data_IF_442801082835
#
_entry.id   IF_442801082835
#
_cell.length_a   1.000
_cell.length_b   1.000
_cell.length_c   1.000
_cell.angle_alpha   90.00
_cell.angle_beta   90.00
_cell.angle_gamma   90.00
#
_symmetry.space_group_name_H-M   'P 1'
#
loop_
_entity.id
_entity.type
_entity.pdbx_description
1 polymer ?
#
# COMPACT_ATOMS: atom_id res chain seq x y z
N UNK A 1 -7.03 13.76 27.23
CA UNK A 1 -7.03 13.64 25.53
C UNK A 1 -6.66 12.46 24.88
N UNK A 2 -7.18 11.49 24.51
CA UNK A 2 -6.67 10.06 23.57
C UNK A 2 -5.93 10.67 22.41
N UNK A 3 -5.02 9.95 21.97
CA UNK A 3 -4.16 10.08 21.31
C UNK A 3 -3.30 8.29 20.59
N UNK A 4 -3.56 8.60 18.96
CA UNK A 4 -2.94 7.81 18.30
C UNK A 4 -1.64 7.95 17.54
N UNK A 5 -0.82 7.62 17.75
CA UNK A 5 0.63 8.24 16.84
C UNK A 5 1.27 7.09 17.70
N UNK A 6 2.71 7.35 16.77
CA UNK A 6 4.41 6.98 16.42
C UNK A 6 5.53 7.33 16.67
N UNK A 7 5.02 8.90 16.96
CA UNK A 7 6.06 10.12 16.82
C UNK A 7 6.80 10.23 18.31
N UNK A 8 7.93 9.73 18.26
CA UNK A 8 8.89 9.79 19.45
C UNK A 8 8.51 10.94 19.81
N UNK A 9 8.73 12.17 19.53
CA UNK A 9 8.33 13.36 20.12
C UNK A 9 7.55 13.59 20.96
N UNK A 10 5.89 13.17 20.56
CA UNK A 10 5.10 13.26 20.82
C UNK A 10 4.85 12.13 21.70
N UNK A 11 5.14 10.83 21.54
CA UNK A 11 5.23 10.05 22.78
C UNK A 11 5.56 10.62 24.14
N UNK A 12 7.10 11.46 23.85
CA UNK A 12 7.52 11.87 25.13
C UNK A 12 6.92 12.87 26.01
N UNK A 13 6.14 13.42 25.82
CA UNK A 13 4.92 13.90 26.44
C UNK A 13 3.92 13.77 26.94
N UNK A 14 3.25 12.47 26.53
CA UNK A 14 2.55 11.90 26.62
C UNK A 14 2.17 11.29 28.84
N UNK A 15 1.60 11.19 29.25
CA UNK A 15 1.67 10.82 30.96
C UNK A 15 1.49 9.59 30.91
N UNK A 16 0.53 8.50 29.57
CA UNK A 16 0.77 7.09 29.78
C UNK A 16 0.81 6.88 28.66
N UNK A 17 1.50 5.82 28.26
CA UNK A 17 1.32 5.10 27.27
C UNK A 17 0.88 3.34 27.06
N UNK A 18 0.32 2.98 26.17
CA UNK A 18 0.41 1.40 25.55
C UNK A 18 0.19 1.22 24.47
N UNK A 19 1.10 0.20 24.44
CA UNK A 19 1.93 -0.10 23.21
C UNK A 19 1.87 -1.28 22.46
N UNK A 20 1.02 -1.15 21.38
CA UNK A 20 0.18 -2.33 20.67
C UNK A 20 1.23 -3.08 20.06
N UNK A 21 1.55 -4.47 19.73
CA UNK A 21 2.09 -5.36 19.16
C UNK A 21 2.22 -6.79 19.36
N UNK A 22 2.44 -7.76 19.22
CA UNK A 22 4.41 -6.93 18.75
C UNK A 22 4.62 -6.69 17.38
N UNK A 23 3.54 -7.62 16.56
CA UNK A 23 2.93 -7.83 15.01
C UNK A 23 2.03 -7.02 14.90
N UNK A 24 1.60 -7.35 13.16
CA UNK A 24 0.49 -6.64 12.62
C UNK A 24 -0.05 -7.96 12.51
N UNK A 25 -1.51 -7.88 12.39
CA UNK A 25 -2.81 -9.42 11.80
C UNK A 25 -2.59 -10.07 12.93
N UNK A 26 -2.68 -11.53 12.61
CA UNK A 26 -3.08 -12.00 13.45
C UNK A 26 -2.05 -12.49 14.69
N UNK A 27 -0.54 -11.58 14.42
CA UNK A 27 0.49 -12.45 15.74
C UNK A 27 0.68 -10.81 16.31
N UNK A 28 -0.25 -9.83 16.04
CA UNK A 28 0.14 -8.38 16.71
C UNK A 28 -1.71 -8.53 17.78
N UNK A 29 -2.03 -7.24 18.12
CA UNK A 29 -3.47 -7.00 18.60
C UNK A 29 -3.36 -7.68 20.23
N UNK A 30 -2.10 -7.24 21.03
CA UNK A 30 -1.93 -7.40 22.32
C UNK A 30 -1.39 -6.48 23.21
N UNK A 31 -1.44 -5.79 24.02
CA UNK A 31 -0.75 -4.77 24.79
C UNK A 31 0.60 -5.49 25.45
N UNK A 32 1.33 -5.09 25.06
CA UNK A 32 3.20 -5.48 25.27
C UNK A 32 3.68 -4.58 25.53
N UNK A 33 3.22 -3.52 25.93
CA UNK A 33 3.92 -2.62 27.35
C UNK A 33 2.67 -1.17 27.98
N UNK A 34 3.13 -0.78 28.82
CA UNK A 34 1.97 0.05 29.27
C UNK A 34 2.89 0.82 30.82
N UNK A 35 2.50 2.29 30.46
CA UNK A 35 3.12 3.09 31.46
C UNK A 35 3.87 3.69 31.54
N UNK A 36 4.24 4.54 31.94
CA UNK A 36 5.01 6.57 31.78
C UNK A 36 6.07 6.08 30.42
N UNK A 37 6.33 7.45 30.23
CA UNK A 37 7.28 7.19 29.53
C UNK A 37 8.47 6.28 29.73
N UNK A 38 8.96 6.29 30.96
CA UNK A 38 9.96 5.64 31.53
C UNK A 38 9.36 4.51 31.67
N UNK A 39 8.32 3.96 32.34
CA UNK A 39 8.11 2.47 31.87
C UNK A 39 8.21 2.14 29.89
N UNK A 40 8.25 2.57 29.41
CA UNK A 40 8.10 2.19 28.15
C UNK A 40 9.69 1.98 28.00
N UNK A 41 10.60 3.24 28.43
CA UNK A 41 12.05 3.44 28.17
C UNK A 41 12.33 2.32 28.10
N UNK A 42 12.45 1.77 29.96
CA UNK A 42 13.28 0.40 30.16
C UNK A 42 12.25 -1.10 30.17
N UNK A 43 11.58 -1.01 29.56
CA UNK A 43 10.41 -2.21 29.51
C UNK A 43 11.29 -3.29 27.99
N UNK A 44 11.56 -4.39 28.57
CA UNK A 44 12.18 -5.61 27.42
C UNK A 44 11.87 -6.15 26.74
N UNK A 45 10.11 -5.88 26.46
CA UNK A 45 9.09 -6.18 25.72
C UNK A 45 8.51 -4.93 25.06
N UNK A 46 9.06 -4.15 25.65
CA UNK A 46 8.69 -2.38 24.58
C UNK A 46 9.52 -2.31 23.20
N UNK A 47 8.89 -2.33 21.80
CA UNK A 47 9.80 -2.04 20.71
C UNK A 47 10.07 -0.73 20.43
N UNK A 48 9.04 0.29 20.65
CA UNK A 48 9.28 1.65 20.86
C UNK A 48 10.50 2.02 22.11
N UNK A 49 10.20 1.53 22.94
CA UNK A 49 11.12 1.63 24.24
C UNK A 49 12.70 1.82 24.08
N UNK A 50 13.55 1.46 23.02
CA UNK A 50 15.06 2.05 22.75
C UNK A 50 14.93 3.35 22.10
N UNK A 51 13.67 3.74 21.17
CA UNK A 51 13.66 4.77 20.38
C UNK A 51 13.01 5.83 21.58
N UNK A 52 12.47 5.72 22.32
CA UNK A 52 12.38 7.05 23.58
C UNK A 52 13.79 7.13 24.24
N UNK A 53 14.34 6.10 24.54
CA UNK A 53 15.42 6.12 25.47
C UNK A 53 16.98 6.89 24.57
N UNK A 54 16.98 6.82 23.46
CA UNK A 54 18.03 7.33 22.17
C UNK A 54 17.92 7.39 20.94
N UNK A 55 17.08 8.36 20.16
CA UNK A 55 16.96 8.79 19.05
C UNK A 55 18.24 7.94 18.14
N UNK A 56 17.93 7.66 17.15
CA UNK A 56 18.81 6.29 16.06
C UNK A 56 19.60 7.61 15.72
N UNK A 57 21.18 7.94 15.91
CA UNK A 57 22.03 8.19 15.61
C UNK A 57 21.96 7.71 13.97
N UNK A 58 22.01 8.59 12.96
CA UNK A 58 22.14 8.36 11.86
C UNK A 58 23.09 9.06 11.63
N UNK A 59 24.22 8.20 11.06
CA UNK A 59 25.07 8.08 10.60
C UNK A 59 25.56 8.99 9.28
N UNK A 60 25.44 10.20 9.21
CA UNK A 60 25.51 11.13 7.56
C UNK A 60 26.29 10.37 7.47
N UNK A 61 26.74 10.36 5.76
CA UNK A 61 27.37 10.11 4.38
C UNK A 61 28.13 11.44 4.80
N UNK A 62 29.74 10.76 5.15
CA UNK A 62 30.37 11.68 4.90
C UNK A 62 30.90 12.19 3.29
N UNK A 63 30.28 12.56 2.93
CA UNK A 63 30.85 13.28 1.74
C UNK A 63 30.89 14.77 1.34
N UNK A 64 32.00 14.80 1.18
CA UNK A 64 32.19 16.73 0.89
C UNK A 64 31.24 16.90 -0.61
N UNK A 65 31.07 18.45 -0.17
CA UNK A 65 30.48 19.14 -1.16
C UNK A 65 30.76 19.08 -2.46
N UNK A 66 32.03 19.34 -2.58
CA UNK A 66 32.89 18.53 -4.26
C UNK A 66 32.43 17.38 -4.66
N UNK A 67 31.56 16.55 -3.81
CA UNK A 67 31.52 15.03 -4.94
C UNK A 67 29.59 14.81 -5.09
N UNK A 68 28.98 16.20 -4.26
CA UNK A 68 27.41 16.16 -4.39
C UNK A 68 27.37 16.06 -5.86
N UNK A 69 27.88 16.59 -6.82
CA UNK A 69 27.47 16.88 -8.32
C UNK A 69 28.12 16.21 -9.42
N UNK A 70 28.44 14.91 -8.38
CA UNK A 70 29.75 13.55 -9.48
C UNK A 70 29.07 13.03 -10.56
N UNK A 71 27.68 12.79 -9.92
CA UNK A 71 27.21 11.57 -11.08
C UNK A 71 25.64 12.77 -11.79
N UNK A 72 26.23 14.06 -11.73
CA UNK A 72 25.88 15.07 -12.47
C UNK A 72 24.14 15.98 -11.97
N UNK A 73 23.64 16.26 -12.48
CA UNK A 73 22.25 17.52 -11.68
C UNK A 73 21.49 17.48 -12.57
N UNK A 74 20.12 17.34 -11.96
CA UNK A 74 18.78 17.69 -13.17
C UNK A 74 19.06 19.15 -12.52
N UNK A 75 18.55 20.57 -13.65
CA UNK A 75 18.71 21.81 -13.52
C UNK A 75 16.91 22.08 -14.01
N UNK A 76 16.29 22.81 -13.14
CA UNK A 76 14.59 23.09 -13.60
C UNK A 76 14.85 25.07 -13.51
N UNK A 77 14.67 25.42 -14.48
CA UNK A 77 13.77 27.11 -14.31
C UNK A 77 12.43 26.52 -14.98
N UNK A 78 11.62 27.87 -13.52
CA UNK A 78 10.44 28.06 -13.88
C UNK A 78 10.24 29.25 -13.62
N UNK A 79 9.29 30.14 -14.13
CA UNK A 79 8.80 31.40 -14.25
C UNK A 79 7.79 31.23 -13.28
N UNK A 80 7.22 32.54 -12.57
CA UNK A 80 6.33 32.77 -11.27
C UNK A 80 4.74 31.22 -11.77
N UNK A 81 4.57 31.01 -10.63
CA UNK A 81 3.23 29.90 -10.72
C UNK A 81 2.12 30.28 -9.49
N UNK A 82 1.21 30.77 -8.89
CA UNK A 82 0.70 31.04 -7.67
C UNK A 82 0.87 31.76 -7.03
N UNK A 83 1.91 31.13 -5.75
CA UNK A 83 2.99 31.64 -4.86
C UNK A 83 4.26 32.00 -4.76
N UNK A 84 4.73 31.02 -5.95
CA UNK A 84 5.97 30.39 -6.30
C UNK A 84 6.50 31.66 -7.05
N UNK A 85 7.76 32.21 -6.97
CA UNK A 85 8.83 33.22 -7.43
C UNK A 85 9.21 32.67 -8.67
N UNK A 86 9.75 33.29 -9.25
CA UNK A 86 10.79 32.83 -10.44
C UNK A 86 11.97 32.03 -10.05
N UNK A 87 12.45 31.02 -10.10
CA UNK A 87 13.64 30.00 -9.42
C UNK A 87 13.73 29.48 -10.78
N UNK A 88 15.18 29.38 -10.19
CA UNK A 88 16.04 28.20 -10.04
C UNK A 88 16.87 26.97 -9.49
N UNK A 89 16.67 26.21 -9.56
CA UNK A 89 17.04 24.90 -8.99
C UNK A 89 18.05 23.79 -9.29
N UNK A 90 18.61 23.38 -8.26
CA UNK A 90 19.68 22.06 -8.81
C UNK A 90 19.67 20.85 -8.17
N UNK A 91 19.03 19.95 -8.46
CA UNK A 91 19.20 18.60 -7.82
C UNK A 91 19.81 17.83 -8.14
N UNK A 92 21.05 16.89 -7.31
CA UNK A 92 21.81 16.29 -7.35
C UNK A 92 21.17 14.94 -7.70
N UNK A 93 21.76 14.60 -9.29
CA UNK A 93 21.52 13.43 -9.49
C UNK A 93 22.14 11.88 -8.27
N UNK A 94 21.77 10.51 -8.18
CA UNK A 94 21.84 9.40 -7.25
C UNK A 94 22.24 9.80 -5.87
N UNK A 95 21.16 11.10 -5.32
CA UNK A 95 21.31 11.24 -4.19
C UNK A 95 19.79 11.42 -3.55
N UNK A 96 19.18 11.32 -1.99
CA UNK A 96 18.06 11.55 -1.43
C UNK A 96 18.17 13.13 -1.31
N UNK A 97 17.05 13.86 -1.94
CA UNK A 97 17.32 15.50 -2.06
C UNK A 97 15.97 15.52 -0.96
N UNK A 98 15.81 16.59 0.06
CA UNK A 98 14.35 16.68 0.65
C UNK A 98 14.10 18.24 0.15
N UNK A 99 12.79 18.22 0.01
CA UNK A 99 11.80 20.05 -0.44
C UNK A 99 11.38 20.10 0.99
N UNK A 100 11.93 20.92 2.03
CA UNK A 100 11.27 21.25 2.93
C UNK A 100 10.91 23.21 3.20
N UNK A 101 10.11 23.49 3.91
CA UNK A 101 9.70 24.61 4.40
C UNK A 101 8.35 24.62 4.76
N UNK A 102 7.76 25.74 5.26
CA UNK A 102 6.60 26.21 6.27
C UNK A 102 5.55 25.81 4.81
N UNK A 103 4.36 25.35 5.81
CA UNK A 103 3.02 25.09 4.91
C UNK A 103 2.20 26.91 4.04
N UNK A 104 2.38 26.25 2.55
CA UNK A 104 2.30 27.19 2.04
C UNK A 104 3.22 28.03 1.22
N UNK A 105 4.65 27.40 1.42
CA UNK A 105 5.50 28.11 0.64
C UNK A 105 5.96 27.56 -1.02
N UNK A 106 5.25 26.73 -1.22
CA UNK A 106 5.02 26.37 -2.25
C UNK A 106 5.62 25.18 -2.99
N UNK A 107 6.21 23.98 -2.04
CA UNK A 107 7.07 23.16 -2.20
C UNK A 107 6.12 21.65 -2.84
N UNK A 108 4.71 22.13 -2.77
CA UNK A 108 3.97 20.98 -3.67
C UNK A 108 3.67 21.67 -5.16
N UNK A 109 3.85 22.79 -5.52
CA UNK A 109 3.98 23.36 -6.84
C UNK A 109 5.33 23.03 -7.41
N UNK A 110 6.25 23.45 -6.85
CA UNK A 110 7.31 23.59 -7.51
C UNK A 110 7.37 22.00 -7.61
N UNK A 111 7.59 20.73 -6.83
CA UNK A 111 7.67 19.15 -7.01
C UNK A 111 6.93 18.97 -8.50
N UNK A 112 5.46 18.61 -8.05
CA UNK A 112 4.13 17.93 -8.67
C UNK A 112 3.78 19.06 -9.70
N UNK A 113 3.66 20.54 -9.57
CA UNK A 113 3.64 20.91 -11.20
C UNK A 113 4.30 21.74 -11.67
N UNK A 114 5.88 21.76 -11.10
CA UNK A 114 6.87 22.62 -11.82
C UNK A 114 7.91 20.73 -12.48
N UNK A 115 8.75 20.57 -11.20
CA UNK A 115 9.74 19.15 -11.49
C UNK A 115 8.88 17.90 -12.29
N UNK A 116 8.28 17.64 -11.92
CA UNK A 116 7.54 16.45 -12.22
C UNK A 116 6.94 15.88 -13.69
N UNK A 117 6.44 17.50 -13.97
CA UNK A 117 5.56 17.22 -15.68
C UNK A 117 6.77 18.09 -15.93
N UNK A 118 7.62 18.53 -15.90
CA UNK A 118 9.11 19.22 -16.72
C UNK A 118 9.55 18.24 -16.94
N UNK A 119 10.29 17.21 -16.21
CA UNK A 119 10.76 15.76 -16.37
C UNK A 119 10.27 14.97 -17.55
N UNK A 120 8.77 14.78 -17.36
CA UNK A 120 7.83 13.83 -17.87
C UNK A 120 8.15 14.03 -19.15
N UNK A 121 7.90 15.50 -19.35
CA UNK A 121 7.67 16.20 -20.63
C UNK A 121 8.91 16.45 -21.71
N UNK A 122 10.45 16.64 -20.73
CA UNK A 122 11.53 16.11 -21.18
C UNK A 122 11.97 14.88 -21.81
N UNK A 123 11.51 13.96 -21.15
CA UNK A 123 11.64 12.63 -21.77
C UNK A 123 10.64 12.15 -22.72
N UNK A 124 9.71 12.75 -22.71
CA UNK A 124 8.47 12.17 -23.56
C UNK A 124 8.88 13.54 -25.04
N UNK A 125 9.46 14.11 -24.93
CA UNK A 125 9.97 15.05 -26.26
C UNK A 125 8.84 15.99 -26.50
N UNK A 126 8.00 15.94 -25.13
CA UNK A 126 6.81 16.75 -25.10
C UNK A 126 6.97 18.15 -24.86
N UNK A 127 5.86 18.97 -25.00
CA UNK A 127 5.80 20.92 -24.97
C UNK A 127 6.16 20.98 -23.33
N UNK A 128 6.95 21.95 -22.59
CA UNK A 128 6.88 21.47 -21.40
C UNK A 128 5.90 22.72 -20.83
N UNK A 129 4.97 22.21 -19.44
CA UNK A 129 4.59 23.43 -18.59
C UNK A 129 4.87 24.76 -19.30
N UNK A 130 4.02 25.39 -19.14
CA UNK A 130 3.80 26.83 -19.78
C UNK A 130 4.70 27.90 -18.67
N UNK A 131 4.71 27.48 -17.24
CA UNK A 131 6.13 27.84 -16.33
C UNK A 131 7.24 27.85 -16.36
N UNK A 132 6.97 26.17 -16.82
CA UNK A 132 8.65 25.81 -16.73
C UNK A 132 9.32 26.18 -18.10
N UNK A 133 10.48 27.27 -18.08
CA UNK A 133 11.21 27.99 -18.74
C UNK A 133 12.50 26.82 -19.63
N UNK A 134 12.79 25.64 -18.82
CA UNK A 134 13.97 24.54 -19.21
C UNK A 134 14.04 23.63 -17.91
N UNK A 135 14.04 22.64 -18.61
CA UNK A 135 14.51 21.23 -17.93
C UNK A 135 16.28 20.54 -18.62
N UNK A 136 16.99 20.41 -17.55
CA UNK A 136 17.89 19.97 -17.68
C UNK A 136 17.92 18.31 -17.15
N UNK A 137 17.84 17.30 -18.28
CA UNK A 137 18.02 16.03 -17.04
C UNK A 137 18.68 14.39 -17.99
N UNK A 138 19.76 15.23 -18.49
CA UNK A 138 20.67 13.76 -19.28
C UNK A 138 20.11 12.70 -18.77
N UNK A 139 20.52 11.52 -18.79
CA UNK A 139 20.41 10.24 -18.23
C UNK A 139 19.18 10.02 -17.47
N UNK A 140 17.85 10.96 -17.28
CA UNK A 140 16.95 10.35 -16.97
C UNK A 140 16.00 9.98 -17.71
N UNK A 141 15.30 8.65 -17.36
CA UNK A 141 15.13 7.82 -18.57
C UNK A 141 13.29 7.74 -18.00
N UNK A 142 12.62 8.12 -16.68
CA UNK A 142 11.47 7.57 -16.13
C UNK A 142 11.04 8.17 -14.72
N UNK A 143 10.37 8.76 -14.94
CA UNK A 143 9.95 9.74 -13.09
C UNK A 143 9.09 8.90 -12.71
N UNK A 144 8.85 8.49 -11.50
CA UNK A 144 8.13 7.67 -10.29
C UNK A 144 7.49 8.99 -8.94
N UNK A 145 6.25 9.25 -9.48
CA UNK A 145 5.89 9.83 -8.20
C UNK A 145 4.88 8.82 -7.77
N UNK A 146 5.11 9.33 -6.28
CA UNK A 146 4.54 8.26 -5.37
C UNK A 146 4.47 8.94 -4.05
N UNK A 147 2.76 8.75 -3.98
CA UNK A 147 2.16 10.08 -3.36
C UNK A 147 1.36 9.68 -2.28
N UNK A 148 0.21 10.15 -1.60
CA UNK A 148 -0.13 10.01 -0.29
C UNK A 148 -1.98 9.51 -0.68
N UNK A 149 -1.89 9.38 -2.04
CA UNK A 149 -3.27 8.73 -2.65
C UNK A 149 -3.53 7.39 -2.38
N UNK A 150 -4.99 7.51 -1.74
CA UNK A 150 -5.32 6.05 -1.52
C UNK A 150 -5.29 5.04 -2.21
N UNK A 151 -4.71 3.83 -2.29
CA UNK A 151 -4.51 3.11 -3.10
C UNK A 151 -6.19 2.07 -3.33
N UNK A 152 -6.44 2.46 -4.62
CA UNK A 152 -7.99 2.08 -4.67
C UNK A 152 -9.09 2.61 -3.72
N UNK A 153 -9.70 3.57 -4.73
CA UNK A 153 -10.95 4.44 -4.23
C UNK A 153 -12.08 3.40 -4.40
N UNK A 154 -12.33 2.33 -5.21
CA UNK A 154 -13.20 1.57 -5.67
C UNK A 154 -13.54 0.42 -4.30
N UNK A 155 -14.44 -0.05 -3.23
CA UNK A 155 -14.58 -1.08 -2.96
C UNK A 155 -14.81 -2.28 -3.28
N UNK A 156 -14.71 -2.50 -4.94
CA UNK A 156 -14.43 -3.55 -5.18
C UNK A 156 -12.51 -3.73 -5.71
N UNK A 157 -11.87 -3.13 -5.28
CA UNK A 157 -10.55 -3.26 -5.15
C UNK A 157 -9.88 -4.19 -3.66
N UNK A 158 -9.60 -5.01 -3.84
CA UNK A 158 -9.00 -5.91 -3.00
C UNK A 158 -7.11 -6.01 -2.87
N UNK A 159 -6.71 -6.46 -1.65
CA UNK A 159 -5.20 -6.71 -2.04
C UNK A 159 -4.72 -7.73 -3.02
N UNK A 160 -5.53 -8.94 -3.02
CA UNK A 160 -5.30 -9.84 -4.56
C UNK A 160 -5.45 -8.79 -5.77
N UNK A 161 -6.50 -8.29 -5.97
CA UNK A 161 -6.56 -7.32 -6.94
C UNK A 161 -5.67 -6.46 -7.37
N UNK A 162 -5.32 -5.74 -6.63
CA UNK A 162 -3.99 -4.45 -6.84
C UNK A 162 -2.86 -4.91 -7.04
N UNK A 163 -2.34 -6.80 -6.20
CA UNK A 163 -0.99 -7.03 -6.74
C UNK A 163 -1.52 -8.08 -7.59
N UNK A 164 -2.54 -8.31 -8.54
CA UNK A 164 -2.81 -8.45 -9.57
C UNK A 164 -3.00 -10.44 -9.26
N UNK A 165 -2.77 -10.61 -8.04
CA UNK A 165 -2.97 -11.92 -7.81
C UNK A 165 -4.29 -12.75 -8.09
N UNK A 166 -4.92 -12.22 -7.86
CA UNK A 166 -6.48 -12.35 -8.14
C UNK A 166 -6.74 -13.25 -9.75
N UNK A 167 -6.18 -12.26 -10.33
CA UNK A 167 -6.15 -12.47 -12.15
C UNK A 167 -5.67 -14.28 -12.16
N UNK A 168 -4.47 -14.39 -11.74
CA UNK A 168 -3.53 -15.54 -11.59
C UNK A 168 -4.27 -16.48 -11.04
N UNK A 169 -4.64 -16.45 -9.99
CA UNK A 169 -5.46 -17.43 -8.99
C UNK A 169 -7.32 -17.56 -9.74
N UNK A 170 -7.77 -16.97 -10.91
CA UNK A 170 -8.41 -16.97 -11.63
C UNK A 170 -8.32 -18.16 -12.83
N UNK A 171 -6.92 -18.11 -13.34
CA UNK A 171 -6.74 -18.93 -14.15
C UNK A 171 -6.76 -20.42 -13.75
N UNK A 172 -5.74 -20.49 -12.17
CA UNK A 172 -5.79 -21.67 -11.42
C UNK A 172 -7.26 -22.40 -11.04
N UNK A 173 -7.81 -21.60 -10.84
CA UNK A 173 -8.91 -22.33 -10.56
C UNK A 173 -10.12 -22.66 -11.38
N UNK A 174 -9.93 -22.24 -12.39
CA UNK A 174 -10.54 -22.66 -13.56
C UNK A 174 -10.00 -23.81 -14.73
N UNK A 175 -8.93 -23.98 -13.88
CA UNK A 175 -8.04 -25.28 -14.52
C UNK A 175 -8.25 -26.14 -13.42
N UNK A 176 -8.82 -26.49 -12.08
CA UNK A 176 -9.32 -27.40 -11.58
C UNK A 176 -10.52 -28.65 -12.08
N UNK A 177 -10.64 -29.97 -11.97
CA UNK A 177 -11.28 -30.59 -11.95
C UNK A 177 -12.66 -30.43 -11.72
N UNK A 178 -13.13 -29.71 -10.75
CA UNK A 178 -14.57 -29.14 -10.14
C UNK A 178 -14.92 -28.20 -10.83
N UNK A 179 -14.05 -27.10 -11.73
CA UNK A 179 -14.53 -26.37 -12.29
C UNK A 179 -14.37 -27.01 -13.91
N UNK A 180 -13.96 -27.48 -14.03
CA UNK A 180 -14.13 -28.08 -15.62
C UNK A 180 -15.29 -28.83 -15.63
N UNK A 181 -15.43 -30.22 -14.51
CA UNK A 181 -16.84 -30.60 -14.20
C UNK A 181 -18.22 -29.66 -14.35
N UNK A 182 -17.63 -28.30 -13.46
CA UNK A 182 -19.20 -27.35 -13.09
C UNK A 182 -19.38 -26.66 -14.59
N UNK A 183 -18.48 -26.41 -15.80
CA UNK A 183 -18.36 -25.77 -16.96
C UNK A 183 -17.90 -24.26 -16.77
N UNK A 184 -17.34 -23.78 -15.48
CA UNK A 184 -16.67 -22.93 -15.05
C UNK A 184 -15.90 -22.02 -15.36
N UNK A 185 -15.21 -21.00 -16.47
CA UNK A 185 -14.17 -20.45 -17.04
C UNK A 185 -13.14 -19.23 -15.58
N UNK A 186 -12.15 -18.94 -15.97
CA UNK A 186 -11.38 -17.79 -15.31
C UNK A 186 -12.80 -16.69 -15.15
N UNK A 187 -13.49 -16.01 -15.95
CA UNK A 187 -14.35 -15.22 -15.73
C UNK A 187 -15.44 -15.58 -14.78
N UNK A 188 -15.42 -16.50 -14.21
CA UNK A 188 -16.84 -16.92 -13.39
C UNK A 188 -16.49 -17.06 -11.59
N UNK A 189 -15.03 -16.78 -11.81
CA UNK A 189 -14.02 -16.43 -10.66
C UNK A 189 -14.18 -15.26 -10.50
N UNK A 190 -14.33 -14.23 -11.27
CA UNK A 190 -14.42 -12.71 -10.96
C UNK A 190 -15.56 -12.05 -9.96
N UNK A 191 -15.65 -11.97 -8.39
CA UNK A 191 -16.21 -11.29 -7.92
C UNK A 191 -16.96 -10.06 -8.33
N UNK A 192 -16.51 -9.20 -9.77
CA UNK A 192 -17.22 -7.94 -10.08
C UNK A 192 -17.81 -8.53 -11.07
N UNK A 193 -18.06 -9.86 -11.99
CA UNK A 193 -18.21 -9.58 -13.13
C UNK A 193 -18.97 -11.16 -13.29
N UNK A 194 -18.68 -12.26 -12.50
CA UNK A 194 -18.28 -13.74 -12.98
C UNK A 194 -19.71 -14.64 -12.27
N UNK A 195 -20.24 -15.35 -12.62
CA UNK A 195 -20.91 -16.30 -12.40
C UNK A 195 -20.76 -16.79 -10.80
N UNK A 196 -20.15 -16.71 -10.57
CA UNK A 196 -19.71 -16.92 -8.83
C UNK A 196 -19.73 -16.21 -7.85
N UNK A 197 -20.56 -14.97 -8.10
CA UNK A 197 -20.13 -13.54 -7.30
C UNK A 197 -21.81 -13.80 -6.34
N UNK A 198 -21.61 -13.07 -5.19
CA UNK A 198 -22.45 -13.07 -4.49
C UNK A 198 -23.60 -12.50 -5.04
N UNK A 199 -24.94 -13.27 -5.20
CA UNK A 199 -25.96 -12.25 -5.77
C UNK A 199 -26.70 -11.11 -4.88
N UNK A 200 -26.57 -11.10 -3.59
CA UNK A 200 -27.17 -10.23 -2.66
C UNK A 200 -26.40 -9.04 -2.56
N UNK A 201 -25.19 -9.09 -2.77
CA UNK A 201 -24.37 -8.06 -2.50
C UNK A 201 -23.66 -7.86 -4.00
N UNK A 202 -23.59 -8.36 -4.81
CA UNK A 202 -23.03 -8.18 -6.38
C UNK A 202 -21.83 -8.32 -6.10
N UNK A 203 -21.02 -9.10 -5.61
CA UNK A 203 -19.89 -9.06 -5.24
C UNK A 203 -18.99 -7.97 -4.75
N UNK A 204 -19.67 -7.03 -4.33
CA UNK A 204 -19.06 -5.94 -2.73
C UNK A 204 -18.44 -6.49 -1.24
N UNK A 205 -18.65 -7.30 -0.94
CA UNK A 205 -18.87 -8.14 -0.17
C UNK A 205 -19.50 -7.20 0.94
N UNK A 206 -20.11 -6.26 0.70
CA UNK A 206 -20.88 -5.51 1.87
C UNK A 206 -22.26 -4.94 1.20
N UNK A 207 -23.09 -4.51 2.28
CA UNK A 207 -24.54 -3.81 1.74
C UNK A 207 -24.33 -2.20 2.67
N UNK A 208 -24.71 -1.10 1.57
CA UNK A 208 -24.80 0.09 2.23
C UNK A 208 -26.57 -0.08 2.76
N UNK A 209 -26.33 0.66 3.74
CA UNK A 209 -27.68 1.15 4.73
C UNK A 209 -27.62 2.83 4.45
N UNK A 210 -28.83 2.81 3.67
CA UNK A 210 -28.85 3.84 3.97
C UNK A 210 -30.01 4.77 5.27
N UNK A 211 -29.21 5.62 5.87
CA UNK A 211 -29.68 5.68 7.20
C UNK A 211 -30.15 7.20 6.92
N UNK A 212 -31.38 7.27 6.70
CA UNK A 212 -32.06 9.12 6.77
C UNK A 212 -31.49 10.04 7.91
N UNK A 213 -30.55 11.76 7.37
CA UNK A 213 -30.00 12.21 7.76
C UNK A 213 -28.36 12.11 8.49
N UNK A 214 -28.20 11.03 8.35
CA UNK A 214 -26.51 10.36 8.81
C UNK A 214 -25.85 9.77 7.58
N UNK A 215 -24.49 9.39 7.05
CA UNK A 215 -23.80 9.15 6.16
C UNK A 215 -24.16 7.66 6.79
N UNK A 216 -24.13 6.93 4.81
CA UNK A 216 -24.17 5.87 4.51
C UNK A 216 -23.96 4.69 5.59
N UNK A 217 -24.32 3.57 6.08
CA UNK A 217 -23.26 2.50 7.01
C UNK A 217 -23.37 1.52 5.70
N UNK A 218 -22.03 1.09 6.02
CA UNK A 218 -21.76 -0.42 5.10
C UNK A 218 -21.65 -1.25 6.09
N UNK A 219 -21.94 -2.40 5.99
CA UNK A 219 -22.15 -3.80 6.96
C UNK A 219 -21.97 -4.93 5.95
N UNK A 220 -21.23 -5.85 6.58
CA UNK A 220 -20.91 -7.04 5.98
C UNK A 220 -22.06 -7.71 5.64
N UNK A 221 -21.63 -7.90 4.06
CA UNK A 221 -23.61 -8.75 3.36
C UNK A 221 -23.38 -10.31 4.52
N UNK A 222 -24.88 -10.26 4.74
CA UNK A 222 -25.57 -11.30 5.45
C UNK A 222 -25.14 -12.73 5.04
N UNK A 223 -25.19 -12.74 3.15
CA UNK A 223 -25.60 -14.09 3.09
C UNK A 223 -23.65 -14.41 2.49
N UNK A 224 -22.88 -13.51 2.03
CA UNK A 224 -21.50 -14.11 1.91
C UNK A 224 -20.30 -14.01 3.00
N UNK A 225 -21.17 -13.08 4.49
CA UNK A 225 -20.25 -12.54 5.27
C UNK A 225 -19.12 -11.49 4.52
N UNK A 226 -18.82 -10.94 3.80
CA UNK A 226 -17.37 -10.14 3.20
C UNK A 226 -17.06 -10.78 2.51
N UNK A 227 -17.44 -12.22 2.08
CA UNK A 227 -16.15 -13.18 1.15
C UNK A 227 -16.20 -12.74 -0.32
N UNK A 228 -17.76 -11.73 -0.67
CA UNK A 228 -17.96 -11.49 -2.16
C UNK A 228 -18.46 -12.54 -2.66
N UNK A 229 -18.45 -14.04 -2.79
CA UNK A 229 -19.06 -14.97 -3.56
C UNK A 229 -19.74 -15.97 -3.00
N UNK A 230 -20.62 -16.38 -3.69
CA UNK A 230 -21.89 -17.14 -3.46
C UNK A 230 -21.42 -18.81 -3.05
N UNK A 231 -22.14 -19.14 -2.11
CA UNK A 231 -21.74 -20.94 -1.71
C UNK A 231 -21.36 -21.75 -3.17
N UNK A 232 -21.74 -21.35 -3.98
CA UNK A 232 -21.68 -22.26 -5.28
C UNK A 232 -19.81 -22.10 -5.55
N UNK A 233 -19.14 -20.96 -5.43
CA UNK A 233 -17.76 -21.18 -5.46
C UNK A 233 -16.44 -21.89 -4.22
N UNK A 234 -17.59 -22.20 -3.11
CA UNK A 234 -16.89 -23.04 -1.79
C UNK A 234 -16.65 -24.45 -2.19
N UNK A 235 -17.54 -24.91 -2.94
CA UNK A 235 -16.96 -26.48 -3.96
C UNK A 235 -16.56 -26.62 -5.13
N UNK A 236 -15.77 -25.53 -5.23
CA UNK A 236 -14.63 -25.46 -6.64
C UNK A 236 -12.88 -25.88 -5.64
N UNK A 237 -12.59 -26.38 -5.57
CA UNK A 237 -11.15 -26.51 -4.75
C UNK A 237 -10.03 -26.68 -5.80
N UNK A 238 -8.81 -26.28 -5.05
CA UNK A 238 -7.70 -26.45 -5.19
C UNK A 238 -7.26 -27.26 -4.29
N UNK A 239 -6.19 -28.10 -4.70
CA UNK A 239 -5.35 -29.24 -3.67
C UNK A 239 -3.85 -28.66 -4.58
N UNK A 240 -3.00 -28.26 -3.67
CA UNK A 240 -1.27 -28.40 -3.32
C UNK A 240 -1.11 -29.56 -3.61
N UNK A 241 0.14 -29.59 -3.64
CA UNK A 241 0.84 -31.04 -3.84
C UNK A 241 0.92 -31.49 -2.40
N UNK A 242 0.61 -30.53 -1.15
CA UNK A 242 1.02 -30.90 0.16
C UNK A 242 -0.43 -32.13 0.16
N UNK A 243 -1.43 -32.30 -0.61
CA UNK A 243 -2.28 -32.70 -0.51
C UNK A 243 -3.42 -31.50 0.46
N UNK A 244 -3.41 -29.73 0.83
CA UNK A 244 -4.40 -29.37 1.35
C UNK A 244 -5.02 -28.69 -0.05
N UNK A 245 -6.68 -28.31 0.62
CA UNK A 245 -7.61 -28.29 -0.67
C UNK A 245 -7.86 -27.24 0.17
N UNK A 246 -8.40 -25.76 -0.70
CA UNK A 246 -8.97 -24.79 -0.63
C UNK A 246 -9.42 -24.20 -1.66
N UNK A 247 -11.08 -23.56 -1.83
CA UNK A 247 -11.51 -22.79 -2.39
C UNK A 247 -10.98 -21.46 -2.50
N UNK A 248 -10.90 -20.69 -3.92
CA UNK A 248 -11.13 -19.16 -3.22
C UNK A 248 -11.16 -18.46 -3.03
N UNK A 249 -13.01 -18.43 -2.23
CA UNK A 249 -13.27 -17.98 -1.27
C UNK A 249 -12.32 -17.94 -0.10
N UNK A 250 -11.75 -18.80 0.76
CA UNK A 250 -11.20 -19.58 1.26
C UNK A 250 -9.39 -18.85 1.66
N UNK A 251 -9.43 -19.35 0.27
CA UNK A 251 -8.17 -18.56 -0.06
C UNK A 251 -7.65 -17.07 -0.02
N UNK A 252 -8.99 -16.58 -0.54
CA UNK A 252 -9.13 -14.83 -0.39
C UNK A 252 -8.99 -14.32 1.01
N UNK A 253 -9.67 -15.38 2.31
CA UNK A 253 -9.38 -15.05 3.58
C UNK A 253 -8.35 -15.06 4.41
N UNK A 254 -7.31 -15.88 3.66
CA UNK A 254 -5.88 -15.63 3.80
C UNK A 254 -4.88 -14.15 3.99
N UNK A 255 -3.92 -14.22 4.96
CA UNK A 255 -2.87 -13.37 5.01
C UNK A 255 -1.76 -13.75 3.82
N UNK A 256 -1.34 -12.74 3.21
CA UNK A 256 -0.79 -12.82 2.26
C UNK A 256 0.93 -13.85 2.69
N UNK A 257 1.01 -14.05 4.22
CA UNK A 257 1.93 -15.02 4.72
C UNK A 257 1.40 -16.23 4.62
N UNK A 258 0.50 -16.98 5.13
CA UNK A 258 -0.30 -18.34 4.84
C UNK A 258 -0.76 -18.63 3.42
N UNK A 259 -1.38 -17.44 2.89
CA UNK A 259 -1.12 -17.39 1.30
C UNK A 259 -0.46 -18.21 0.32
N UNK A 260 1.06 -17.47 0.66
CA UNK A 260 2.29 -18.02 0.45
C UNK A 260 2.37 -19.46 0.15
N UNK A 261 2.37 -20.09 1.48
CA UNK A 261 2.67 -20.96 2.10
C UNK A 261 1.62 -22.24 1.32
N UNK A 262 0.62 -21.76 1.03
CA UNK A 262 -0.49 -22.66 0.30
C UNK A 262 -0.33 -22.35 -1.26
N UNK A 263 0.23 -21.56 -1.71
CA UNK A 263 0.58 -21.43 -3.17
C UNK A 263 1.78 -21.79 -3.95
N UNK A 264 2.67 -22.52 -2.91
CA UNK A 264 4.03 -22.59 -3.47
C UNK A 264 3.99 -23.47 -5.00
N UNK A 265 3.16 -24.37 -5.15
CA UNK A 265 3.27 -24.40 -6.09
C UNK A 265 2.45 -23.89 -7.81
N UNK A 266 1.89 -22.15 -7.36
CA UNK A 266 1.77 -21.52 -7.96
C UNK A 266 2.71 -20.91 -8.48
N UNK A 267 3.20 -21.18 -9.38
CA UNK A 267 4.53 -19.88 -9.91
C UNK A 267 4.41 -18.65 -10.37
N UNK A 268 3.32 -17.99 -10.52
CA UNK A 268 2.91 -16.98 -11.19
C UNK A 268 2.71 -16.13 -9.53
N UNK A 269 1.62 -16.99 -8.82
CA UNK A 269 1.12 -16.29 -7.79
C UNK A 269 2.18 -16.42 -6.47
N UNK A 270 2.65 -17.57 -6.52
CA UNK A 270 3.56 -17.12 -5.77
C UNK A 270 4.84 -15.78 -5.25
N UNK A 271 5.07 -15.99 -6.34
CA UNK A 271 6.37 -14.52 -7.21
C UNK A 271 5.30 -13.44 -6.87
N UNK A 272 4.27 -13.28 -6.88
CA UNK A 272 3.27 -11.56 -6.37
C UNK A 272 3.23 -11.90 -4.84
N UNK A 273 3.10 -12.84 -4.63
CA UNK A 273 3.15 -12.98 -2.88
C UNK A 273 4.28 -12.74 -2.14
N UNK A 274 5.29 -13.16 -2.93
CA UNK A 274 6.50 -12.86 -2.16
C UNK A 274 7.05 -11.59 -2.10
N UNK A 275 6.75 -10.57 -3.37
CA UNK A 275 6.55 -9.13 -3.19
C UNK A 275 6.15 -8.35 -2.53
N UNK A 276 4.91 -8.87 -1.65
CA UNK A 276 4.06 -8.02 -1.08
C UNK A 276 4.32 -8.67 0.81
N UNK A 277 5.28 -9.80 0.32
CA UNK A 277 6.10 -10.90 1.76
C UNK A 277 7.24 -9.67 1.70
N UNK A 278 8.17 -9.63 0.72
CA UNK A 278 9.22 -8.77 0.97
C UNK A 278 8.83 -7.33 1.63
N UNK A 279 7.71 -6.81 0.98
CA UNK A 279 7.50 -5.45 1.41
C UNK A 279 6.94 -4.80 2.52
N UNK A 280 7.00 -6.22 3.56
CA UNK A 280 6.90 -6.53 5.30
C UNK A 280 4.77 -6.55 5.25
N UNK A 281 3.87 -6.56 3.87
CA UNK A 281 2.81 -6.92 4.17
C UNK A 281 2.40 -8.37 3.88
N UNK A 282 3.02 -9.01 4.62
CA UNK A 282 2.68 -10.41 5.12
C UNK A 282 1.60 -10.73 5.48
N UNK A 283 1.17 -9.92 6.63
CA UNK A 283 -0.03 -9.70 7.62
C UNK A 283 -1.46 -9.32 6.68
N UNK A 284 -1.26 -8.45 5.59
CA UNK A 284 -2.65 -7.75 4.76
C UNK A 284 -3.47 -9.64 4.56
N UNK A 285 -4.37 -9.58 4.57
CA UNK A 285 -5.95 -10.75 3.76
C UNK A 285 -5.64 -10.35 2.39
N UNK A 286 -5.73 -11.20 1.75
CA UNK A 286 -5.73 -10.92 -0.17
C UNK A 286 -7.30 -10.46 -0.36
N UNK A 287 -8.19 -11.08 0.12
CA UNK A 287 -9.44 -10.19 0.33
C UNK A 287 -9.84 -8.56 0.86
N UNK A 288 -9.00 -8.21 1.68
CA UNK A 288 -9.04 -6.95 2.31
C UNK A 288 -9.39 -5.97 1.23
N UNK A 289 -10.05 -4.85 1.54
CA UNK A 289 -10.38 -4.08 0.75
C UNK A 289 -9.55 -2.78 0.68
N UNK A 290 -8.98 -2.00 -0.29
CA UNK A 290 -8.14 -1.34 -0.40
C UNK A 290 -8.44 0.15 0.07
N UNK A 291 -9.65 0.29 0.21
CA UNK A 291 -9.62 1.47 0.68
C UNK A 291 -9.00 1.58 2.02
N UNK A 292 -9.60 0.82 2.75
CA UNK A 292 -9.62 0.23 3.81
C UNK A 292 -7.59 0.18 5.01
N UNK A 293 -7.05 0.11 4.17
CA UNK A 293 -5.55 0.12 4.17
C UNK A 293 -4.97 1.40 4.66
N UNK A 294 -4.69 1.20 5.88
CA UNK A 294 -3.50 2.77 6.39
C UNK A 294 -2.46 2.70 5.79
#
# INVERSE_FOLDING_TARGET
VLLVDHDTQVLKEADWIIEMGPEAGARGGRIIAQGTVEDIRTSPDSQIGPFLASPPVISGRKESAGTMFAAGKIRLSASAIHTVKPLEAEIPKGRLTVVTGVSGSGKTTLILESLVPGLQAHIAGTRLPAHVLSVEAAGIEQVKLIDATPIGINVRSTVATYANVHDELRKVYAGTADAKKNGRKAGDFSYNTGGLRCPACDGTGQISLDVQFLPDVDIPCPECHGSRYAKAAYGIKFTNKAGASRSLPELMAMDVHTALEFCKDMKNVRARLQVLQSLGLGYLTLGEDTPNLS
#
